data_IF_589054331514
#
_entry.id   IF_589054331514
#
_cell.length_a   1.000
_cell.length_b   1.000
_cell.length_c   1.000
_cell.angle_alpha   90.00
_cell.angle_beta   90.00
_cell.angle_gamma   90.00
#
_symmetry.space_group_name_H-M   'P 1'
#
loop_
_entity.id
_entity.type
_entity.pdbx_description
1 polymer ?
#
# COMPACT_ATOMS: atom_id res chain seq x y z
N UNK A 1 4.78 -33.63 8.48
CA UNK A 1 5.11 -33.35 7.09
C UNK A 1 4.47 -32.19 6.79
N UNK A 2 5.05 -31.13 6.29
CA UNK A 2 4.93 -29.64 5.80
C UNK A 2 4.49 -29.74 3.88
N UNK A 3 3.48 -29.87 3.63
CA UNK A 3 3.12 -29.55 2.27
C UNK A 3 2.87 -28.55 2.18
N UNK A 4 3.71 -27.44 0.91
CA UNK A 4 3.63 -26.59 0.82
C UNK A 4 3.32 -26.03 -0.73
N UNK A 5 2.69 -25.56 -1.38
CA UNK A 5 2.02 -25.55 -2.27
C UNK A 5 2.96 -24.92 -3.08
N UNK A 6 2.99 -25.49 -4.42
CA UNK A 6 3.87 -24.01 -5.18
C UNK A 6 2.40 -23.26 -6.49
N UNK A 7 2.39 -21.95 -7.19
CA UNK A 7 1.93 -21.88 -7.52
C UNK A 7 1.58 -22.15 -8.96
N UNK A 8 0.61 -21.91 -9.89
CA UNK A 8 0.43 -22.60 -11.15
C UNK A 8 0.94 -20.65 -11.78
N UNK A 9 1.08 -21.41 -13.32
CA UNK A 9 1.37 -19.43 -14.19
C UNK A 9 -0.15 -18.52 -13.61
N UNK A 10 -1.10 -18.96 -13.44
CA UNK A 10 -2.37 -18.12 -13.63
C UNK A 10 -2.49 -17.56 -12.11
N UNK A 11 -1.85 -18.13 -11.04
CA UNK A 11 -1.54 -17.73 -9.54
C UNK A 11 -0.80 -16.17 -9.87
N UNK A 12 -0.11 -16.46 -10.69
CA UNK A 12 1.18 -15.14 -10.85
C UNK A 12 0.35 -13.96 -11.39
N UNK A 13 0.61 -12.74 -10.06
CA UNK A 13 0.50 -11.40 -10.92
C UNK A 13 1.68 -10.75 -11.16
N UNK A 14 1.41 -10.21 -12.39
CA UNK A 14 2.26 -9.10 -13.04
C UNK A 14 2.26 -7.82 -11.96
N UNK A 15 3.87 -7.57 -11.69
CA UNK A 15 3.74 -5.75 -11.57
C UNK A 15 3.41 -4.85 -12.40
N UNK A 16 2.63 -4.29 -11.83
CA UNK A 16 2.20 -2.78 -13.66
C UNK A 16 3.78 -2.06 -13.40
N UNK A 17 3.49 -1.82 -14.84
CA UNK A 17 5.19 -1.06 -15.04
C UNK A 17 5.39 0.24 -14.58
N UNK A 18 4.44 0.99 -14.00
CA UNK A 18 4.62 2.15 -13.21
C UNK A 18 5.79 2.01 -12.15
N UNK A 19 6.42 0.59 -12.00
CA UNK A 19 7.17 0.49 -11.35
C UNK A 19 8.81 0.11 -11.93
N UNK A 20 8.58 -0.19 -13.19
CA UNK A 20 9.42 -0.81 -14.00
C UNK A 20 9.97 -0.24 -15.59
N UNK A 21 9.92 1.26 -15.50
CA UNK A 21 10.29 2.32 -15.99
C UNK A 21 12.08 1.67 -16.78
N UNK A 22 12.48 0.93 -17.07
CA UNK A 22 13.79 0.19 -17.79
C UNK A 22 14.72 0.87 -18.15
N UNK A 23 14.34 2.18 -18.03
CA UNK A 23 15.25 3.39 -18.01
C UNK A 23 15.64 4.13 -16.73
N UNK A 24 14.71 4.19 -15.80
CA UNK A 24 14.97 4.97 -14.43
C UNK A 24 16.02 3.67 -13.61
N UNK A 25 17.42 3.91 -13.27
CA UNK A 25 17.83 3.46 -12.17
C UNK A 25 16.72 3.07 -10.74
N UNK A 26 16.28 1.88 -10.24
CA UNK A 26 15.61 2.07 -8.78
C UNK A 26 16.28 2.92 -7.91
N UNK A 27 15.78 3.86 -7.38
CA UNK A 27 16.34 4.31 -6.42
C UNK A 27 17.00 4.34 -4.79
N UNK A 28 18.35 3.51 -4.91
CA UNK A 28 19.10 2.89 -4.07
C UNK A 28 19.40 4.07 -2.56
N UNK A 29 19.18 3.56 -1.86
CA UNK A 29 18.95 4.32 -0.33
C UNK A 29 20.30 3.86 0.08
N UNK A 30 20.89 5.29 0.49
CA UNK A 30 22.46 5.35 1.18
C UNK A 30 22.64 4.32 2.42
N UNK A 31 23.70 4.24 2.15
CA UNK A 31 24.22 3.70 3.61
C UNK A 31 24.20 4.05 4.75
N UNK A 32 23.81 5.30 5.46
CA UNK A 32 23.47 6.09 6.13
C UNK A 32 22.41 5.82 6.55
N UNK A 33 21.28 5.69 5.43
CA UNK A 33 19.80 5.34 5.51
C UNK A 33 19.35 4.02 6.01
N UNK A 34 19.99 3.16 5.42
CA UNK A 34 20.31 1.88 6.41
C UNK A 34 20.87 1.84 7.40
N UNK A 35 21.63 2.30 7.79
CA UNK A 35 21.56 1.96 9.47
C UNK A 35 21.13 2.63 10.20
N UNK A 36 20.46 3.93 9.86
CA UNK A 36 19.19 4.58 10.72
C UNK A 36 18.03 3.60 10.86
N UNK A 37 17.93 3.15 9.73
CA UNK A 37 16.52 2.07 9.19
C UNK A 37 16.46 0.82 10.74
N UNK A 38 17.84 0.32 10.47
CA UNK A 38 18.18 -1.15 11.07
C UNK A 38 18.14 -0.30 12.56
N UNK A 39 18.30 0.92 13.05
CA UNK A 39 18.32 1.30 14.65
C UNK A 39 16.84 1.55 15.05
N UNK A 40 16.07 2.02 13.71
CA UNK A 40 14.23 2.00 14.27
C UNK A 40 14.06 0.60 14.25
N UNK A 41 14.04 -0.35 13.28
CA UNK A 41 13.58 -1.27 13.21
C UNK A 41 13.88 -2.79 14.76
N UNK A 42 15.01 -2.73 15.27
CA UNK A 42 15.64 -2.80 16.33
C UNK A 42 15.10 -2.48 17.62
N UNK A 43 14.33 -1.13 17.74
CA UNK A 43 13.59 -0.64 18.70
C UNK A 43 12.20 -0.85 19.02
N UNK A 44 11.91 -1.42 17.64
CA UNK A 44 10.27 -1.69 17.25
C UNK A 44 9.78 -3.16 17.01
N UNK A 45 11.23 -4.38 16.50
CA UNK A 45 11.24 -5.00 16.64
C UNK A 45 10.30 -5.96 17.91
N UNK A 46 9.29 -7.22 17.47
CA UNK A 46 8.31 -8.16 18.43
C UNK A 46 9.35 -9.35 18.75
N UNK A 47 10.12 -9.18 19.70
CA UNK A 47 11.08 -10.36 20.11
C UNK A 47 10.68 -11.90 19.85
N UNK A 48 9.12 -11.71 20.96
CA UNK A 48 8.60 -13.25 20.56
C UNK A 48 7.73 -13.23 20.02
N UNK A 49 6.92 -13.28 18.70
CA UNK A 49 6.30 -13.33 17.83
C UNK A 49 5.97 -14.94 17.87
N UNK A 50 4.41 -15.00 18.46
CA UNK A 50 3.86 -16.64 18.03
C UNK A 50 2.57 -15.97 17.48
N UNK A 51 2.23 -17.43 16.62
CA UNK A 51 1.43 -17.46 16.11
C UNK A 51 0.12 -17.43 16.81
N UNK A 52 -0.07 -17.91 18.09
CA UNK A 52 -1.09 -17.44 19.04
C UNK A 52 -1.28 -16.02 19.60
N UNK A 53 -0.46 -15.61 19.55
CA UNK A 53 -0.38 -14.16 20.54
C UNK A 53 -1.44 -13.18 19.70
N UNK A 54 -2.32 -13.41 18.86
CA UNK A 54 -3.05 -12.51 18.25
C UNK A 54 -4.28 -13.20 17.65
N UNK A 55 -5.60 -12.61 18.79
CA UNK A 55 -6.67 -13.34 18.30
C UNK A 55 -7.57 -12.69 17.10
N UNK A 56 -8.29 -13.14 16.25
CA UNK A 56 -9.18 -12.35 15.71
C UNK A 56 -10.52 -12.05 16.16
N UNK A 57 -10.19 -10.65 16.25
CA UNK A 57 -11.17 -9.31 16.76
C UNK A 57 -12.51 -9.74 16.38
N UNK A 58 -12.89 -9.91 15.18
CA UNK A 58 -14.70 -10.16 14.57
C UNK A 58 -14.71 -11.22 15.16
N UNK A 59 -14.08 -12.60 15.04
CA UNK A 59 -14.51 -14.16 15.66
C UNK A 59 -14.70 -13.77 17.34
N UNK A 60 -13.61 -13.13 18.02
CA UNK A 60 -14.10 -12.71 19.58
C UNK A 60 -15.26 -12.04 20.16
N UNK A 61 -15.73 -10.97 18.88
CA UNK A 61 -16.81 -9.94 19.21
C UNK A 61 -18.26 -11.02 18.65
N UNK A 62 -18.23 -11.58 17.65
CA UNK A 62 -19.29 -12.92 17.40
C UNK A 62 -19.34 -13.45 18.77
N UNK A 63 -18.15 -14.51 19.04
CA UNK A 63 -19.03 -15.38 19.99
C UNK A 63 -19.42 -14.60 21.43
N UNK A 64 -18.59 -13.69 21.74
CA UNK A 64 -18.96 -12.70 23.20
C UNK A 64 -20.28 -12.65 23.30
N UNK A 65 -20.80 -11.76 21.60
CA UNK A 65 -22.26 -11.24 21.72
C UNK A 65 -23.40 -12.82 21.78
N UNK A 66 -22.73 -13.89 21.09
CA UNK A 66 -23.71 -15.30 21.26
C UNK A 66 -23.70 -15.61 22.44
N UNK A 67 -22.51 -15.31 23.39
CA UNK A 67 -22.88 -15.96 24.88
C UNK A 67 -23.41 -15.12 25.82
N UNK A 68 -23.46 -13.80 25.59
CA UNK A 68 -23.93 -12.61 26.51
C UNK A 68 -25.53 -12.69 26.06
N UNK A 69 -26.15 -13.37 24.45
CA UNK A 69 -27.36 -13.10 24.48
C UNK A 69 -28.22 -14.59 24.82
N UNK A 70 -27.06 -16.06 25.13
CA UNK A 70 -27.69 -17.24 25.73
C UNK A 70 -27.43 -17.02 27.03
N UNK A 71 -27.03 -16.15 27.68
CA UNK A 71 -27.03 -15.57 29.46
C UNK A 71 -28.03 -14.50 29.41
N UNK A 72 -28.44 -14.41 28.59
CA UNK A 72 -29.62 -12.88 29.18
C UNK A 72 -28.97 -11.98 29.87
N UNK A 73 -27.91 -11.47 28.97
CA UNK A 73 -27.24 -10.27 29.87
C UNK A 73 -27.56 -9.23 28.95
N UNK A 74 -27.76 -8.14 29.73
CA UNK A 74 -27.78 -6.86 28.51
C UNK A 74 -26.86 -5.97 28.08
N UNK A 75 -25.55 -6.17 28.71
CA UNK A 75 -24.48 -5.70 28.60
C UNK A 75 -24.05 -5.99 27.13
N UNK A 76 -23.66 -5.52 26.52
CA UNK A 76 -22.64 -5.80 25.22
C UNK A 76 -20.99 -5.97 25.58
N UNK A 77 -20.83 -7.04 25.23
CA UNK A 77 -19.11 -7.64 25.85
C UNK A 77 -18.48 -6.46 24.69
N UNK A 78 -17.48 -6.31 25.39
CA UNK A 78 -16.35 -5.49 25.27
C UNK A 78 -15.36 -6.02 24.70
N UNK A 79 -14.26 -5.84 23.67
CA UNK A 79 -13.66 -6.64 23.20
C UNK A 79 -12.33 -5.84 23.11
N UNK A 80 -11.26 -6.03 23.77
CA UNK A 80 -10.05 -5.42 22.93
C UNK A 80 -9.34 -5.88 21.65
N UNK A 81 -9.13 -5.51 20.87
CA UNK A 81 -8.82 -5.59 19.68
C UNK A 81 -7.04 -5.96 19.58
N UNK A 82 -6.51 -6.92 20.31
CA UNK A 82 -4.99 -6.95 19.95
C UNK A 82 -4.14 -7.09 18.85
N UNK A 83 -4.81 -6.63 17.35
CA UNK A 83 -4.17 -6.20 16.02
C UNK A 83 -3.62 -5.08 16.05
N UNK A 84 -4.14 -4.20 16.61
CA UNK A 84 -3.77 -2.66 17.01
C UNK A 84 -2.82 -2.69 17.63
N UNK A 85 -1.53 -1.63 16.93
CA UNK A 85 -0.36 -1.21 17.36
C UNK A 85 -0.61 -0.57 18.49
N UNK A 86 0.53 -1.37 19.57
CA UNK A 86 0.97 -0.56 20.79
C UNK A 86 0.92 1.11 20.87
N UNK A 87 0.30 1.65 20.83
CA UNK A 87 0.27 3.43 20.55
C UNK A 87 1.38 3.76 21.80
N UNK A 88 1.16 3.23 22.78
CA UNK A 88 2.20 3.22 24.40
C UNK A 88 3.77 2.76 24.01
N UNK A 89 3.63 1.97 23.80
CA UNK A 89 5.34 1.08 22.98
C UNK A 89 5.92 2.00 21.99
N UNK A 90 5.01 2.77 20.76
CA UNK A 90 5.38 3.20 20.34
C UNK A 90 5.79 4.79 20.31
N UNK A 91 5.13 5.37 21.48
CA UNK A 91 5.58 6.83 21.77
C UNK A 91 6.82 6.93 22.56
N UNK A 92 7.30 5.48 23.14
CA UNK A 92 8.67 5.50 23.87
C UNK A 92 9.98 6.30 23.07
N UNK A 93 10.39 7.57 24.52
CA UNK A 93 11.41 8.01 23.60
C UNK A 93 12.22 7.23 22.59
N UNK A 94 13.01 6.34 22.54
CA UNK A 94 14.12 5.79 21.92
C UNK A 94 13.27 5.24 20.76
N UNK A 95 12.16 4.64 20.50
CA UNK A 95 11.38 5.07 19.59
C UNK A 95 11.01 5.74 18.54
N UNK A 96 10.54 7.12 18.80
CA UNK A 96 10.18 8.57 18.83
C UNK A 96 11.44 8.90 17.70
N UNK A 97 12.75 9.18 18.57
CA UNK A 97 13.71 9.71 18.57
C UNK A 97 14.34 9.01 17.03
N UNK A 98 14.47 7.62 17.00
CA UNK A 98 15.13 6.84 16.31
C UNK A 98 14.27 6.91 14.64
N UNK A 99 13.03 7.51 14.84
CA UNK A 99 12.13 8.00 14.17
C UNK A 99 11.83 8.74 13.35
N UNK A 100 12.30 9.89 14.37
CA UNK A 100 12.95 10.84 13.94
C UNK A 100 14.08 11.41 12.79
N UNK A 101 15.06 10.35 13.55
CA UNK A 101 16.17 10.67 13.13
C UNK A 101 16.19 9.59 11.41
N UNK A 102 15.52 8.92 10.89
CA UNK A 102 15.64 8.07 10.20
C UNK A 102 14.72 9.53 9.34
N UNK A 103 13.67 9.94 9.40
CA UNK A 103 12.66 10.59 8.58
C UNK A 103 13.43 12.02 8.42
N UNK A 104 14.17 12.19 9.07
CA UNK A 104 14.83 13.27 8.21
C UNK A 104 16.15 13.02 7.98
N UNK A 105 16.52 11.79 7.69
CA UNK A 105 17.56 10.76 6.98
C UNK A 105 16.59 11.03 5.34
N UNK A 106 15.84 10.82 5.40
CA UNK A 106 15.25 10.19 4.30
C UNK A 106 14.37 11.42 2.98
N UNK A 107 13.64 12.09 4.13
CA UNK A 107 13.23 12.99 3.55
C UNK A 107 13.54 14.88 3.12
N UNK A 108 14.59 14.57 3.90
CA UNK A 108 15.17 16.20 4.72
C UNK A 108 14.58 16.96 5.63
N UNK A 109 14.86 18.30 6.20
CA UNK A 109 14.07 19.10 6.12
C UNK A 109 12.97 19.65 6.17
N UNK A 110 12.68 19.76 4.90
CA UNK A 110 11.47 20.13 4.37
C UNK A 110 10.73 19.76 3.96
N UNK A 111 10.21 18.92 4.82
CA UNK A 111 9.42 17.36 4.27
C UNK A 111 8.45 18.42 4.90
N UNK A 112 7.17 18.26 4.10
CA UNK A 112 5.57 19.01 5.03
C UNK A 112 4.71 17.83 4.86
N UNK A 113 4.42 17.12 6.21
CA UNK A 113 3.73 16.12 6.01
C UNK A 113 2.23 15.71 5.29
N UNK A 114 1.53 15.95 4.61
CA UNK A 114 0.72 15.81 3.58
C UNK A 114 -0.46 15.09 4.98
N UNK A 115 -1.10 15.62 5.62
CA UNK A 115 -2.01 14.87 6.94
C UNK A 115 -3.10 14.74 6.08
N UNK A 116 -3.37 14.01 5.33
CA UNK A 116 -4.40 13.44 4.15
C UNK A 116 -5.46 12.42 5.05
N UNK A 117 -5.23 12.36 6.12
CA UNK A 117 -6.22 11.51 7.08
C UNK A 117 -7.00 12.22 7.78
N UNK A 118 -7.02 13.80 7.16
CA UNK A 118 -8.30 14.41 7.82
C UNK A 118 -8.62 15.14 6.81
N UNK A 119 -9.21 13.95 6.14
CA UNK A 119 -9.48 14.51 4.47
C UNK A 119 -11.21 14.91 4.65
N UNK A 120 -11.46 16.45 4.67
CA UNK A 120 -12.39 16.62 4.37
C UNK A 120 -12.46 17.74 3.13
N UNK A 121 -12.99 17.10 1.78
CA UNK A 121 -12.97 17.58 0.70
C UNK A 121 -11.89 18.70 0.18
N UNK A 122 -11.03 18.32 -0.28
CA UNK A 122 -9.94 18.50 -1.58
C UNK A 122 -9.32 17.32 -2.50
N UNK A 123 -10.03 17.79 -3.57
CA UNK A 123 -9.79 17.17 -5.16
C UNK A 123 -8.25 16.54 -4.64
N UNK A 124 -8.09 14.51 -4.47
CA UNK A 124 -7.25 14.03 -4.71
C UNK A 124 -6.54 14.19 -5.40
N UNK A 125 -4.98 14.16 -5.59
CA UNK A 125 -3.92 14.50 -6.61
C UNK A 125 -4.10 13.10 -7.78
N UNK A 126 -4.60 11.86 -7.27
CA UNK A 126 -5.13 10.87 -7.80
C UNK A 126 -6.46 11.30 -8.86
N UNK A 127 -7.50 11.99 -9.06
CA UNK A 127 -7.79 12.89 -9.87
C UNK A 127 -7.46 13.47 -10.54
N UNK A 128 -6.12 14.62 -10.43
CA UNK A 128 -5.73 15.63 -11.55
C UNK A 128 -4.63 14.50 -12.57
N UNK A 129 -3.93 13.07 -11.82
CA UNK A 129 -3.07 12.59 -12.44
C UNK A 129 -3.95 11.84 -13.87
N UNK A 130 -5.44 11.37 -13.37
CA UNK A 130 -6.36 10.43 -14.00
C UNK A 130 -6.70 11.47 -15.45
N UNK A 131 -6.93 12.88 -14.91
CA UNK A 131 -6.94 13.90 -16.16
C UNK A 131 -6.04 14.43 -16.74
N UNK A 132 -5.04 14.13 -16.77
CA UNK A 132 -3.52 14.35 -17.35
C UNK A 132 -3.09 12.87 -18.02
N UNK A 133 -3.68 12.42 -17.92
CA UNK A 133 -3.44 10.70 -18.75
C UNK A 133 -4.35 11.32 -20.10
N UNK A 134 -5.66 11.41 -19.46
CA UNK A 134 -6.71 11.59 -20.54
C UNK A 134 -6.57 12.69 -22.02
N UNK A 135 -5.94 13.51 -21.13
CA UNK A 135 -5.29 14.58 -22.35
C UNK A 135 -4.17 14.55 -22.92
N UNK A 136 -3.29 13.80 -22.38
CA UNK A 136 -2.24 13.07 -23.44
C UNK A 136 -2.72 12.06 -24.46
N UNK A 137 -3.56 11.22 -23.83
CA UNK A 137 -3.90 9.77 -24.97
C UNK A 137 -4.85 11.19 -26.20
N UNK A 138 -5.66 11.50 -25.74
CA UNK A 138 -6.21 12.42 -26.98
C UNK A 138 -5.29 13.36 -28.15
N UNK A 139 -4.29 13.74 -27.23
CA UNK A 139 -3.27 14.54 -27.84
C UNK A 139 -2.31 13.46 -29.18
N UNK A 140 -1.76 12.13 -28.70
CA UNK A 140 -1.59 11.04 -29.67
C UNK A 140 -2.38 10.43 -30.27
N UNK A 141 -3.83 10.87 -29.62
CA UNK A 141 -4.55 9.85 -30.85
C UNK A 141 -4.76 11.10 -32.31
N UNK A 142 -4.75 12.33 -32.31
CA UNK A 142 -4.82 13.39 -33.53
C UNK A 142 -3.87 13.26 -33.87
N UNK A 143 -2.04 12.76 -33.59
CA UNK A 143 -1.22 12.42 -34.65
C UNK A 143 -1.61 11.38 -35.52
N UNK A 144 -2.38 9.83 -35.70
CA UNK A 144 -2.44 9.20 -36.35
C UNK A 144 -3.43 9.43 -37.07
N UNK A 145 -2.91 8.69 -38.63
CA UNK A 145 -4.05 8.76 -39.60
C UNK A 145 -4.87 7.38 -39.62
N UNK A 146 -6.34 7.59 -39.28
CA UNK A 146 -6.49 6.65 -38.77
C UNK A 146 -7.58 5.79 -40.16
N UNK A 147 -7.58 6.86 -41.39
CA UNK A 147 -8.01 6.01 -42.46
C UNK A 147 -6.71 5.26 -43.10
N UNK A 148 -5.64 5.60 -43.30
CA UNK A 148 -4.68 4.47 -43.59
C UNK A 148 -4.75 3.29 -43.11
N UNK A 149 -4.69 3.55 -41.59
CA UNK A 149 -4.50 2.23 -40.49
C UNK A 149 -5.84 1.05 -40.84
N UNK A 150 -6.97 1.76 -41.08
CA UNK A 150 -7.96 0.89 -41.40
C UNK A 150 -7.77 -0.30 -42.47
N UNK A 151 -7.08 0.64 -43.74
CA UNK A 151 -7.05 0.71 -44.71
C UNK A 151 -6.41 -0.95 -44.89
N UNK A 152 -4.84 -0.75 -44.22
CA UNK A 152 -3.45 -2.16 -44.03
C UNK A 152 -3.90 -2.55 -42.72
N UNK A 153 -4.66 -3.13 -42.23
CA UNK A 153 -5.03 -3.64 -41.39
C UNK A 153 -4.45 -3.81 -39.99
N UNK A 154 -3.56 -2.44 -39.32
CA UNK A 154 -2.76 -2.09 -38.16
C UNK A 154 -3.45 -1.69 -37.57
N UNK A 155 -4.79 -1.14 -37.43
CA UNK A 155 -5.60 -0.57 -36.79
C UNK A 155 -5.69 -1.85 -35.18
N UNK A 156 -5.77 -3.05 -34.78
CA UNK A 156 -5.90 -3.80 -34.14
C UNK A 156 -4.59 -3.69 -33.37
N UNK A 157 -3.35 -3.33 -34.04
CA UNK A 157 -1.80 -3.58 -33.25
C UNK A 157 -1.50 -2.05 -32.96
N UNK A 158 -2.39 -0.81 -32.95
CA UNK A 158 -2.01 0.00 -32.81
C UNK A 158 -3.12 0.23 -31.39
N UNK A 159 -4.24 0.02 -31.60
CA UNK A 159 -5.51 0.45 -30.60
C UNK A 159 -5.10 -0.48 -29.48
N UNK A 160 -3.95 -1.20 -29.42
CA UNK A 160 -3.51 -2.33 -27.93
C UNK A 160 -2.69 -1.51 -27.30
N UNK A 161 -2.09 -0.60 -27.92
CA UNK A 161 -0.84 0.26 -27.30
C UNK A 161 -2.03 2.24 -26.67
N UNK A 162 -2.61 2.59 -27.81
CA UNK A 162 -3.04 3.68 -27.29
C UNK A 162 -4.36 3.60 -26.33
N UNK A 163 -5.03 2.02 -25.96
CA UNK A 163 -6.39 1.99 -24.91
C UNK A 163 -5.64 0.61 -24.78
N UNK A 164 -4.82 0.42 -24.14
CA UNK A 164 -4.92 -1.63 -23.19
C UNK A 164 -6.33 -1.28 -22.85
N UNK A 165 -7.01 -2.26 -22.64
CA UNK A 165 -8.19 -3.00 -22.24
C UNK A 165 -7.54 -3.04 -20.51
N UNK A 166 -7.40 -2.17 -19.89
CA UNK A 166 -7.88 -1.90 -18.34
C UNK A 166 -8.34 -0.72 -17.92
#
# INVERSE_FOLDING_TARGET
>A
MHMVYLPYSDDIRHIEELHTHNNVVTPRATEGQIEKAIALIRRVDLKDFSVCQFCNPALQRHYAVLQALALDEDEMPEIKDETVPDEEGMARLGVVKALEDFKLSVYGEDYEEDNDFAANGKVTDASRKRKAIAENAVKECANFDWTDLAENGKVMLNLLVLFPWY
#
